data_IF_006831250315
#
_entry.id   IF_006831250315
#
_cell.length_a   1.000
_cell.length_b   1.000
_cell.length_c   1.000
_cell.angle_alpha   90.00
_cell.angle_beta   90.00
_cell.angle_gamma   90.00
#
_symmetry.space_group_name_H-M   'P 1'
#
loop_
_entity.id
_entity.type
_entity.pdbx_description
1 polymer ?
#
# COMPACT_ATOMS: atom_id res chain seq x y z
N UNK A 1 11.50 -20.12 -0.49
CA UNK A 1 10.39 -21.60 0.19
C UNK A 1 9.09 -21.02 -0.14
N UNK A 2 8.29 -21.45 -0.86
CA UNK A 2 6.68 -21.37 -1.01
C UNK A 2 5.89 -22.25 -1.09
N UNK A 3 6.49 -23.65 -0.69
CA UNK A 3 5.81 -24.60 -0.76
C UNK A 3 5.20 -25.04 0.64
N UNK A 4 4.49 -25.85 0.84
CA UNK A 4 3.61 -25.49 2.27
C UNK A 4 4.73 -26.40 2.96
N UNK A 5 4.71 -26.39 4.12
CA UNK A 5 5.09 -27.40 4.93
C UNK A 5 5.06 -28.97 5.16
N UNK A 6 5.79 -29.73 5.47
CA UNK A 6 5.49 -31.42 4.24
C UNK A 6 4.75 -31.94 5.74
N UNK A 7 4.52 -31.35 6.57
CA UNK A 7 4.02 -31.87 8.09
C UNK A 7 2.43 -32.33 8.01
N UNK A 8 2.14 -31.04 6.76
CA UNK A 8 0.55 -31.02 6.63
C UNK A 8 0.10 -30.92 5.27
N UNK A 9 -1.10 -32.12 4.89
CA UNK A 9 -1.27 -32.12 3.66
C UNK A 9 -2.37 -31.24 3.56
N UNK A 10 -3.14 -30.77 4.36
CA UNK A 10 -4.35 -29.44 3.87
C UNK A 10 -3.59 -28.65 4.46
N UNK A 11 -2.53 -27.87 5.02
CA UNK A 11 -1.83 -26.72 5.52
C UNK A 11 -1.68 -25.57 3.68
N UNK A 12 -2.15 -24.22 3.82
CA UNK A 12 -2.49 -23.31 3.18
C UNK A 12 -1.16 -22.10 3.69
N UNK A 13 -0.44 -22.52 4.74
CA UNK A 13 1.31 -22.56 5.71
C UNK A 13 2.08 -22.25 4.62
N UNK A 14 2.87 -21.86 4.14
CA UNK A 14 4.27 -21.66 3.47
C UNK A 14 4.87 -21.18 4.66
N UNK A 15 6.02 -21.55 4.34
CA UNK A 15 7.17 -20.68 5.29
C UNK A 15 7.50 -19.65 5.66
N UNK A 16 6.58 -18.81 3.69
CA UNK A 16 6.72 -18.31 3.79
C UNK A 16 5.58 -16.79 4.17
N UNK A 17 4.38 -17.22 4.43
CA UNK A 17 3.46 -16.89 4.90
C UNK A 17 3.55 -16.24 6.67
N UNK A 18 4.38 -17.68 6.98
CA UNK A 18 4.36 -17.29 8.62
C UNK A 18 5.92 -16.38 8.53
N UNK A 19 6.47 -16.48 7.63
CA UNK A 19 7.34 -15.05 8.25
C UNK A 19 7.17 -13.86 7.76
N UNK A 20 6.38 -13.73 6.70
CA UNK A 20 5.16 -12.05 6.52
C UNK A 20 4.77 -11.68 7.54
N UNK A 21 3.74 -13.24 8.19
CA UNK A 21 3.09 -12.29 9.45
C UNK A 21 3.43 -12.19 10.46
N UNK A 22 4.97 -13.15 11.00
CA UNK A 22 5.87 -12.62 12.32
C UNK A 22 6.60 -11.03 11.66
N UNK A 23 6.83 -10.92 10.60
CA UNK A 23 7.35 -9.54 10.24
C UNK A 23 6.86 -8.60 10.42
N UNK A 24 4.91 -8.81 9.64
CA UNK A 24 3.80 -7.72 9.83
C UNK A 24 4.06 -7.15 11.23
N UNK A 25 3.70 -8.34 12.53
CA UNK A 25 3.61 -8.35 13.85
C UNK A 25 4.74 -7.76 14.35
N UNK A 26 5.98 -7.60 14.06
CA UNK A 26 7.37 -7.13 14.33
C UNK A 26 7.26 -5.63 14.37
N UNK A 27 6.96 -5.72 13.06
CA UNK A 27 7.21 -4.08 12.67
C UNK A 27 6.23 -3.23 13.00
N UNK A 28 4.98 -3.61 13.77
CA UNK A 28 4.20 -2.75 14.15
C UNK A 28 4.61 -1.82 15.43
N UNK A 29 6.12 -1.98 15.74
CA UNK A 29 6.90 -1.19 16.96
C UNK A 29 8.18 -0.40 16.06
N UNK A 30 7.96 0.34 16.30
CA UNK A 30 9.18 1.57 15.35
C UNK A 30 10.31 0.64 15.77
N UNK A 31 10.72 0.45 16.78
CA UNK A 31 12.22 0.22 17.69
C UNK A 31 12.57 -1.40 16.56
N UNK A 32 11.68 -2.02 16.43
CA UNK A 32 11.83 -3.32 15.32
C UNK A 32 12.19 -2.60 13.89
N UNK A 33 11.25 -1.91 13.47
CA UNK A 33 11.63 -1.25 11.83
C UNK A 33 13.35 -1.03 12.10
N UNK A 34 13.85 -0.05 12.84
CA UNK A 34 15.04 1.02 13.47
C UNK A 34 15.68 -0.82 13.50
N UNK A 35 15.93 -2.10 14.09
CA UNK A 35 16.12 -2.64 13.75
C UNK A 35 16.38 -3.54 12.88
N UNK A 36 15.40 -4.23 12.34
CA UNK A 36 15.49 -4.79 10.61
C UNK A 36 15.87 -3.70 9.53
N UNK A 37 16.35 -2.51 9.57
CA UNK A 37 16.56 -1.61 8.86
C UNK A 37 18.45 -1.45 8.99
N UNK A 38 18.75 -1.44 10.57
CA UNK A 38 20.01 -1.38 10.41
C UNK A 38 20.83 -2.96 9.96
N UNK A 39 20.09 -3.98 9.94
CA UNK A 39 20.78 -5.45 9.25
C UNK A 39 21.40 -4.97 8.17
N UNK A 40 22.77 -5.44 8.40
CA UNK A 40 23.64 -5.07 6.66
C UNK A 40 23.44 -6.59 6.34
N UNK A 41 23.73 -6.52 4.56
CA UNK A 41 23.60 -5.41 3.93
C UNK A 41 22.53 -5.10 3.91
N UNK A 42 22.07 -3.62 3.06
CA UNK A 42 20.88 -3.18 2.66
C UNK A 42 20.36 -3.80 1.38
N UNK A 43 20.94 -4.11 0.73
CA UNK A 43 20.76 -5.14 -0.32
C UNK A 43 19.49 -5.88 -0.38
N UNK A 44 19.85 -6.66 1.37
CA UNK A 44 18.88 -7.21 1.31
C UNK A 44 17.29 -7.30 1.74
N UNK A 45 17.49 -5.58 2.29
CA UNK A 45 16.07 -4.91 2.80
C UNK A 45 15.52 -4.77 1.01
N UNK A 46 16.52 -4.20 -0.35
CA UNK A 46 15.85 -4.16 -1.35
C UNK A 46 15.56 -4.96 -2.06
N UNK A 47 15.68 -6.34 -2.00
CA UNK A 47 14.87 -7.19 -2.33
C UNK A 47 13.84 -7.97 -1.96
N UNK A 48 13.90 -7.92 -0.22
CA UNK A 48 12.51 -7.58 0.32
C UNK A 48 11.42 -6.52 -0.07
N UNK A 49 11.83 -5.56 -0.28
CA UNK A 49 10.98 -4.74 -1.49
C UNK A 49 10.24 -5.72 -2.87
N UNK A 50 11.64 -5.87 -3.07
CA UNK A 50 11.20 -6.28 -4.51
C UNK A 50 9.76 -7.60 -4.91
N UNK A 51 10.35 -8.46 -3.50
CA UNK A 51 9.25 -9.67 -3.41
C UNK A 51 8.02 -9.04 -2.28
N UNK A 52 7.96 -7.79 -1.61
CA UNK A 52 6.65 -7.71 -1.30
C UNK A 52 6.07 -7.07 -2.16
N UNK A 53 6.97 -5.97 -3.40
CA UNK A 53 6.28 -5.79 -4.42
C UNK A 53 5.43 -6.94 -5.30
N UNK A 54 5.95 -7.56 -5.58
CA UNK A 54 5.46 -8.91 -6.20
C UNK A 54 3.97 -9.46 -5.38
N UNK A 55 4.19 -9.50 -4.03
CA UNK A 55 2.83 -9.92 -3.72
C UNK A 55 1.90 -9.22 -3.82
N UNK A 56 2.30 -7.65 -3.92
CA UNK A 56 1.01 -6.79 -3.85
C UNK A 56 0.51 -7.06 -5.38
N UNK A 57 1.33 -7.32 -6.50
CA UNK A 57 1.06 -7.59 -7.46
C UNK A 57 -0.14 -8.93 -7.52
N UNK A 58 -0.01 -9.40 -6.84
CA UNK A 58 -1.01 -10.96 -6.78
C UNK A 58 -2.45 -10.83 -6.14
N UNK A 59 -3.02 -10.31 -6.91
CA UNK A 59 -4.53 -10.27 -6.66
C UNK A 59 -4.93 -11.48 -6.23
N UNK A 60 -4.96 -12.84 -6.32
CA UNK A 60 -5.21 -14.14 -6.22
C UNK A 60 -5.16 -14.57 -4.41
N UNK A 61 -3.91 -13.89 -4.23
CA UNK A 61 -3.60 -14.30 -2.84
C UNK A 61 -4.08 -12.95 -1.69
N UNK A 62 -5.74 -12.44 -0.93
CA UNK A 62 -5.36 -10.93 -0.62
C UNK A 62 -4.64 -11.04 0.71
N UNK A 63 -4.77 -12.22 1.73
CA UNK A 63 -4.05 -12.44 2.85
C UNK A 63 -2.35 -11.78 2.56
N UNK A 64 -2.34 -12.60 1.51
CA UNK A 64 -0.53 -12.09 1.44
C UNK A 64 -0.59 -10.32 0.48
N UNK A 65 -1.56 -9.91 0.05
CA UNK A 65 -1.11 -8.53 -0.08
C UNK A 65 -1.66 -7.81 0.71
N UNK A 66 -2.55 -8.29 2.09
CA UNK A 66 -2.68 -7.48 3.15
C UNK A 66 -1.35 -7.65 4.08
N UNK A 67 -0.62 -8.31 4.28
CA UNK A 67 0.81 -8.71 4.89
C UNK A 67 1.95 -7.41 4.09
N UNK A 68 1.90 -7.92 2.77
CA UNK A 68 2.35 -7.16 2.19
C UNK A 68 2.40 -5.30 2.25
N UNK A 69 1.22 -4.55 2.48
CA UNK A 69 0.68 -3.63 2.37
C UNK A 69 1.34 -2.80 4.13
N UNK A 70 1.02 -4.02 4.79
CA UNK A 70 0.91 -3.95 6.28
C UNK A 70 3.26 -3.43 6.65
N UNK A 71 3.73 -4.30 6.06
CA UNK A 71 5.09 -4.08 5.95
C UNK A 71 5.95 -2.72 5.27
N UNK A 72 5.15 -2.94 4.03
CA UNK A 72 5.46 -1.79 3.38
C UNK A 72 5.15 -0.39 4.06
N UNK A 73 3.76 0.03 4.79
CA UNK A 73 4.10 1.08 5.06
C UNK A 73 4.60 1.26 6.35
N UNK A 74 5.13 0.16 7.40
CA UNK A 74 5.65 0.22 8.65
C UNK A 74 7.19 1.05 7.65
N UNK A 75 7.72 0.18 6.77
CA UNK A 75 9.58 0.15 6.56
C UNK A 75 9.58 1.85 5.66
N UNK A 76 8.18 1.90 4.73
CA UNK A 76 8.83 3.59 4.63
C UNK A 76 8.47 4.56 5.09
N UNK A 77 8.03 4.35 6.66
CA UNK A 77 7.80 5.41 7.82
C UNK A 77 8.94 5.46 8.53
N UNK A 78 10.15 4.09 8.22
CA UNK A 78 10.87 4.53 9.54
C UNK A 78 12.17 4.94 9.06
N UNK A 79 12.29 5.17 7.51
CA UNK A 79 13.48 5.54 6.77
C UNK A 79 13.53 5.98 5.50
N UNK A 80 13.55 7.10 5.11
CA UNK A 80 13.30 7.56 4.03
C UNK A 80 13.98 7.15 2.54
N UNK A 81 15.49 6.80 2.55
CA UNK A 81 15.66 5.48 2.14
C UNK A 81 14.98 4.31 1.70
N UNK A 82 14.05 3.84 2.75
CA UNK A 82 13.17 2.43 2.17
C UNK A 82 12.11 3.22 0.89
N UNK A 83 11.75 4.19 2.07
CA UNK A 83 10.98 5.09 0.52
C UNK A 83 11.11 5.05 -0.48
N UNK A 84 12.62 5.79 -0.94
CA UNK A 84 13.26 5.77 -2.09
C UNK A 84 13.25 4.67 -2.92
N UNK A 85 13.37 3.37 -2.28
CA UNK A 85 13.96 2.20 -2.65
C UNK A 85 12.29 1.52 -2.71
N UNK A 86 11.43 1.81 -2.53
CA UNK A 86 9.97 0.90 -2.95
C UNK A 86 9.86 1.88 -4.02
N UNK A 87 9.86 2.96 -4.05
CA UNK A 87 9.71 4.16 -5.03
C UNK A 87 10.58 3.58 -6.54
N UNK A 88 11.40 3.07 -6.35
CA UNK A 88 12.04 2.61 -7.26
C UNK A 88 11.72 0.75 -7.86
N UNK A 89 10.99 0.18 -6.91
CA UNK A 89 10.31 -1.06 -7.11
C UNK A 89 9.67 -1.01 -8.14
N UNK A 90 9.58 -0.72 -9.65
CA UNK A 90 8.60 -0.72 -10.66
C UNK A 90 7.72 -2.25 -10.80
N UNK A 91 6.43 -2.15 -10.51
CA UNK A 91 5.40 -0.80 -10.47
C UNK A 91 4.39 -0.42 -9.19
N UNK A 92 5.33 -0.13 -8.19
CA UNK A 92 5.22 -0.76 -7.19
C UNK A 92 3.69 0.96 -6.96
N UNK A 93 4.01 2.23 -7.27
CA UNK A 93 3.25 3.32 -6.87
C UNK A 93 1.93 3.21 -8.00
N UNK A 94 1.81 2.04 -9.22
CA UNK A 94 0.48 1.68 -9.87
C UNK A 94 0.42 1.08 -9.14
N UNK A 95 0.30 -0.39 -8.65
CA UNK A 95 0.08 -1.34 -8.01
C UNK A 95 -1.08 -0.76 -6.42
N UNK A 96 -0.34 0.18 -5.92
CA UNK A 96 -1.10 0.96 -4.82
C UNK A 96 -2.05 1.98 -4.97
N UNK A 97 -1.84 2.64 -6.37
CA UNK A 97 -3.62 3.01 -7.06
C UNK A 97 -4.38 2.37 -7.23
N UNK A 98 -3.97 1.28 -7.81
CA UNK A 98 -4.50 -0.01 -8.19
C UNK A 98 -5.91 -0.66 -7.20
N UNK A 99 -4.48 -0.65 -6.15
CA UNK A 99 -5.55 -1.33 -4.89
C UNK A 99 -6.36 -0.25 -4.47
N UNK A 100 -6.48 0.84 -4.62
CA UNK A 100 -7.48 1.92 -3.54
C UNK A 100 -8.65 2.11 -4.76
N UNK A 101 -7.95 2.50 -6.12
CA UNK A 101 -9.14 2.32 -7.57
C UNK A 101 -9.99 1.13 -7.51
N UNK A 102 -9.90 -0.01 -7.39
CA UNK A 102 -10.46 -1.33 -7.01
C UNK A 102 -11.19 -1.30 -5.87
N UNK A 103 -10.61 -0.70 -4.63
CA UNK A 103 -11.83 -0.29 -3.13
C UNK A 103 -13.12 0.55 -3.31
N UNK A 104 -12.33 1.62 -4.01
CA UNK A 104 -13.65 2.50 -4.62
C UNK A 104 -14.69 1.81 -5.84
N UNK A 105 -14.29 1.66 -6.79
CA UNK A 105 -15.25 1.10 -7.68
C UNK A 105 -15.71 -0.08 -7.36
N UNK A 106 -15.15 -1.18 -6.27
CA UNK A 106 -16.45 -1.78 -5.43
C UNK A 106 -17.31 -1.31 -4.66
N UNK A 107 -16.86 -0.17 -3.68
CA UNK A 107 -17.63 0.80 -2.87
C UNK A 107 -19.07 1.79 -3.83
N UNK A 108 -18.32 2.08 -4.76
CA UNK A 108 -19.24 2.51 -5.65
C UNK A 108 -20.22 1.49 -6.29
N UNK A 109 -19.94 0.26 -6.73
CA UNK A 109 -20.83 -0.78 -7.06
C UNK A 109 -21.93 -1.46 -6.00
N UNK A 110 -21.73 -0.89 -4.84
CA UNK A 110 -22.09 -1.58 -3.51
C UNK A 110 -23.42 -0.32 -3.22
N UNK A 111 -22.48 1.15 -2.99
CA UNK A 111 -23.37 2.32 -2.84
C UNK A 111 -24.49 2.26 -4.09
N UNK A 112 -24.57 1.89 -5.33
CA UNK A 112 -25.34 2.22 -5.92
C UNK A 112 -26.80 0.94 -5.70
N UNK A 113 -26.72 -0.59 -5.67
CA UNK A 113 -27.46 -1.24 -5.80
C UNK A 113 -28.03 -1.42 -4.32
N UNK A 114 -27.43 -1.15 -2.80
CA UNK A 114 -27.89 -1.32 -1.68
C UNK A 114 -27.82 0.13 -0.73
N UNK A 115 -27.60 1.32 -1.87
CA UNK A 115 -27.60 2.42 -0.45
C UNK A 115 -26.06 2.84 -0.08
N UNK A 116 -25.48 4.09 0.13
CA UNK A 116 -24.52 4.48 0.88
C UNK A 116 -24.37 3.89 2.31
N UNK A 117 -25.91 3.94 2.84
CA UNK A 117 -25.88 3.24 4.15
C UNK A 117 -25.18 2.20 4.35
N UNK A 118 -25.52 1.12 3.51
CA UNK A 118 -24.83 0.03 3.84
C UNK A 118 -23.51 -0.56 3.47
N UNK A 119 -22.49 0.05 3.01
CA UNK A 119 -21.20 0.47 3.17
C UNK A 119 -20.98 1.27 4.62
N UNK A 120 -21.46 2.14 5.07
CA UNK A 120 -21.25 2.81 6.42
C UNK A 120 -21.75 1.29 7.52
N UNK A 121 -22.73 0.48 7.28
CA UNK A 121 -22.85 -0.32 8.30
C UNK A 121 -21.83 -1.63 8.14
N UNK A 122 -21.32 -1.99 7.24
CA UNK A 122 -20.57 -2.65 6.77
C UNK A 122 -19.25 -2.42 5.81
N UNK A 123 -17.90 -1.75 6.06
CA UNK A 123 -16.90 -1.11 5.30
C UNK A 123 -16.24 -2.47 4.34
N UNK A 124 -16.68 -3.63 4.97
CA UNK A 124 -15.54 -4.99 4.73
C UNK A 124 -16.40 -5.63 3.24
N UNK A 125 -17.33 -4.80 2.76
CA UNK A 125 -18.32 -5.29 1.61
C UNK A 125 -17.13 -4.88 0.59
N UNK A 126 -16.14 -3.92 0.84
CA UNK A 126 -15.32 -3.24 -0.29
C UNK A 126 -14.46 -4.66 -0.89
N UNK A 127 -14.20 -5.96 0.08
CA UNK A 127 -13.14 -6.81 -0.34
C UNK A 127 -11.81 -6.59 0.41
N UNK A 128 -11.78 -5.51 1.56
CA UNK A 128 -11.04 -4.84 2.11
C UNK A 128 -10.89 -4.00 3.25
N UNK A 129 -10.38 -3.83 3.98
CA UNK A 129 -10.94 -3.03 5.11
C UNK A 129 -10.03 -1.27 5.18
N UNK A 130 -10.82 -0.65 5.87
CA UNK A 130 -10.31 0.85 6.10
C UNK A 130 -9.13 1.13 6.27
N UNK A 131 -8.49 0.67 7.33
CA UNK A 131 -6.95 0.57 7.66
C UNK A 131 -6.45 0.02 6.58
N UNK A 132 -6.78 -0.74 5.66
CA UNK A 132 -5.82 -0.97 4.22
C UNK A 132 -5.67 0.24 3.22
N UNK A 133 -6.67 0.63 3.15
CA UNK A 133 -6.80 2.00 2.24
C UNK A 133 -6.29 2.77 3.01
N UNK A 134 -5.93 3.35 4.16
CA UNK A 134 -5.29 4.28 4.57
C UNK A 134 -3.79 3.99 4.79
N UNK A 135 -3.32 2.63 4.98
CA UNK A 135 -1.48 2.03 4.74
C UNK A 135 -1.64 2.07 3.45
N UNK A 136 -2.12 2.32 1.90
CA UNK A 136 -1.66 2.26 0.94
C UNK A 136 -1.65 3.74 0.33
N UNK A 137 -2.93 5.07 1.30
CA UNK A 137 -2.19 6.26 1.06
C UNK A 137 -1.15 6.37 1.51
N UNK A 138 -0.71 6.01 2.77
CA UNK A 138 0.08 6.69 3.96
C UNK A 138 1.64 6.28 2.97
N UNK A 139 1.78 5.04 2.47
CA UNK A 139 2.81 4.45 1.64
C UNK A 139 2.71 5.65 0.72
N UNK A 140 2.21 5.62 -0.19
CA UNK A 140 2.30 6.91 -1.60
C UNK A 140 2.45 7.76 -0.90
N UNK A 141 1.84 8.59 -0.07
CA UNK A 141 2.35 9.85 1.19
C UNK A 141 4.12 9.97 1.16
N UNK A 142 4.09 8.92 1.82
CA UNK A 142 5.39 8.72 1.88
C UNK A 142 6.83 8.33 1.08
N UNK A 143 6.25 7.39 0.01
CA UNK A 143 6.84 7.76 -1.50
C UNK A 143 7.06 9.52 -1.92
N UNK A 144 5.94 10.23 -1.60
CA UNK A 144 5.95 11.60 -2.41
C UNK A 144 6.95 12.59 -0.99
N UNK A 145 7.19 12.23 -0.18
CA UNK A 145 7.88 13.29 0.60
C UNK A 145 9.11 13.23 0.22
N UNK A 146 9.68 12.41 -0.45
CA UNK A 146 10.88 11.58 -1.20
C UNK A 146 10.85 13.10 -2.38
N UNK A 147 11.58 14.17 -2.46
CA UNK A 147 11.63 14.74 -3.73
C UNK A 147 12.12 13.95 -5.53
N UNK A 148 13.19 13.17 -5.24
CA UNK A 148 13.56 12.25 -6.03
C UNK A 148 12.53 11.46 -6.41
N UNK A 149 11.46 11.14 -5.93
CA UNK A 149 10.16 10.15 -6.26
C UNK A 149 9.51 10.77 -6.61
N UNK A 150 9.09 12.19 -6.59
CA UNK A 150 7.81 13.30 -7.32
C UNK A 150 7.82 12.96 -9.02
N UNK A 151 8.35 13.08 -9.42
CA UNK A 151 8.67 12.63 -11.09
C UNK A 151 8.06 11.15 -11.23
N UNK A 152 8.21 10.38 -10.94
CA UNK A 152 7.77 8.71 -11.01
C UNK A 152 6.06 9.16 -10.74
N UNK A 153 5.74 9.97 -9.67
CA UNK A 153 4.28 10.44 -9.84
C UNK A 153 3.62 10.92 -11.04
N UNK A 154 4.41 11.46 -11.57
CA UNK A 154 3.98 12.58 -13.32
C UNK A 154 3.13 11.77 -14.02
N UNK A 155 3.05 9.98 -14.26
CA UNK A 155 2.20 9.74 -14.91
C UNK A 155 1.08 9.30 -14.48
N UNK A 156 1.06 9.24 -12.92
CA UNK A 156 -0.37 9.29 -12.05
C UNK A 156 -1.12 10.29 -11.67
N UNK A 157 -0.63 11.03 -12.39
CA UNK A 157 -1.71 12.70 -11.46
C UNK A 157 -3.04 12.13 -11.72
N UNK A 158 -3.33 12.31 -13.35
CA UNK A 158 -4.81 11.95 -13.48
C UNK A 158 -5.92 10.92 -12.52
N UNK A 159 -5.03 9.88 -12.17
CA UNK A 159 -5.50 8.80 -11.27
C UNK A 159 -5.41 9.24 -9.91
N UNK A 160 -4.35 9.93 -9.13
CA UNK A 160 -4.23 10.11 -7.97
C UNK A 160 -5.43 11.30 -7.56
N UNK A 161 -6.05 12.75 -9.18
CA UNK A 161 -6.95 13.44 -9.00
C UNK A 161 -8.13 12.92 -8.96
N UNK A 162 -8.45 11.94 -9.69
CA UNK A 162 -9.77 11.30 -9.90
C UNK A 162 -10.29 10.45 -8.59
N UNK A 163 -9.49 10.09 -7.30
CA UNK A 163 -9.58 9.46 -6.25
C UNK A 163 -9.87 10.32 -5.25
N UNK A 164 -8.52 11.38 -5.44
CA UNK A 164 -8.78 12.92 -4.70
C UNK A 164 -10.82 13.07 -4.60
N UNK A 165 -11.18 13.58 -5.68
CA UNK A 165 -12.63 13.67 -6.32
C UNK A 165 -13.28 12.65 -6.32
N UNK A 166 -13.12 11.56 -5.84
CA UNK A 166 -14.17 10.46 -5.09
C UNK A 166 -15.25 11.07 -4.02
N UNK A 167 -16.53 11.07 -4.37
CA UNK A 167 -17.51 11.20 -3.75
C UNK A 167 -17.72 10.02 -2.17
N UNK A 168 -17.05 9.16 -3.03
CA UNK A 168 -17.40 7.48 -2.05
C UNK A 168 -16.11 6.91 -1.06
N UNK A 169 -15.05 7.51 -1.85
CA UNK A 169 -13.90 7.45 -0.82
C UNK A 169 -13.92 7.84 0.42
N UNK A 170 -13.56 6.86 1.54
CA UNK A 170 -13.21 8.04 2.91
C UNK A 170 -12.49 9.19 2.79
N UNK A 171 -13.14 10.17 3.41
CA UNK A 171 -12.17 11.37 3.61
C UNK A 171 -10.93 11.60 4.12
N UNK A 172 -10.35 10.80 5.13
CA UNK A 172 -9.33 10.73 5.27
C UNK A 172 -8.19 10.13 4.51
N UNK A 173 -8.18 9.16 3.77
CA UNK A 173 -7.49 8.68 2.80
C UNK A 173 -7.92 9.56 1.54
N UNK A 174 -9.09 10.59 1.18
CA UNK A 174 -8.80 11.22 0.02
C UNK A 174 -8.02 12.81 0.74
N UNK A 175 -8.05 12.55 1.95
CA UNK A 175 -7.07 14.18 2.42
C UNK A 175 -5.35 13.94 2.28
N UNK A 176 -5.20 12.40 2.38
CA UNK A 176 -3.70 11.86 2.56
C UNK A 176 -3.47 12.01 1.10
N UNK A 177 -4.10 11.57 0.02
CA UNK A 177 -3.70 11.30 -1.47
C UNK A 177 -3.72 13.30 -2.02
N UNK A 178 -4.32 14.37 -1.08
CA UNK A 178 -4.01 15.39 -1.95
C UNK A 178 -3.34 16.07 -1.49
N UNK A 179 -2.12 15.51 -0.24
CA UNK A 179 -1.36 15.90 0.48
C UNK A 179 -0.25 14.97 -0.53
N UNK A 180 -0.37 14.22 -1.10
CA UNK A 180 0.30 13.47 -2.79
C UNK A 180 0.60 14.27 -3.44
N UNK A 181 -0.73 14.57 -4.02
CA UNK A 181 -0.94 15.73 -5.41
C UNK A 181 -0.33 16.90 -5.14
N UNK A 182 -0.51 17.64 -3.76
CA UNK A 182 0.42 18.98 -3.12
C UNK A 182 1.90 18.70 -3.43
N UNK A 183 1.68 17.63 -2.39
CA UNK A 183 3.82 17.50 -2.68
C UNK A 183 4.54 16.98 -4.40
N UNK A 184 3.47 16.52 -4.91
CA UNK A 184 4.12 15.90 -6.69
C UNK A 184 3.97 17.18 -7.48
N UNK A 185 3.15 18.14 -7.24
CA UNK A 185 2.59 18.83 -8.49
C UNK A 185 2.33 20.44 -8.10
N UNK A 186 2.52 20.94 -6.96
CA UNK A 186 3.02 22.03 -6.48
C UNK A 186 3.33 23.19 -7.54
N UNK A 187 4.38 23.05 -8.78
CA UNK A 187 4.92 23.96 -9.58
C UNK A 187 4.41 23.93 -10.80
N UNK A 188 2.91 23.04 -10.76
CA UNK A 188 2.50 22.72 -12.29
C UNK A 188 0.81 23.25 -12.10
N UNK A 189 0.73 24.14 -11.44
CA UNK A 189 -0.50 24.55 -11.11
C UNK A 189 -0.49 26.06 -11.69
N UNK A 190 -1.65 26.20 -12.88
CA UNK A 190 -1.19 27.57 -13.31
C UNK A 190 -1.76 28.63 -12.46
N UNK A 191 -0.94 29.35 -12.39
CA UNK A 191 -1.60 30.70 -11.96
C UNK A 191 -2.57 31.30 -13.27
N UNK A 192 -3.61 31.86 -12.10
CA UNK A 192 -4.81 31.78 -12.42
C UNK A 192 -4.72 32.97 -13.63
#
# INVERSE_FOLDING_TARGET
ATDPLPSTTTSVLSPQRLVLEALSKLCIHETNVDLLLATPPFDRIVQLFSILTKLLANKSEPVTLEFALVLLSSLVQGDTSCARAVAMQHPSISLLLDFLETAEHKAMTVANHHGINALRDNPEIMGTSLDMLRRAANILHNLALVPENRSLFTQHQQRLLSLVMSQILDQFVAQILSDVLYLCFQGELPNS
#
